data_IF_749597242494
#
_entry.id   IF_749597242494
#
_cell.length_a   1.000
_cell.length_b   1.000
_cell.length_c   1.000
_cell.angle_alpha   90.00
_cell.angle_beta   90.00
_cell.angle_gamma   90.00
#
_symmetry.space_group_name_H-M   'P 1'
#
loop_
_entity.id
_entity.type
_entity.pdbx_description
1 polymer ?
#
# COMPACT_ATOMS: atom_id res chain seq x y z
N UNK A 1 0.16 6.26 -18.97
CA UNK A 1 -0.14 5.43 -17.41
C UNK A 1 0.99 4.55 -17.42
N UNK A 2 1.53 4.77 -16.25
CA UNK A 2 2.48 3.63 -15.73
C UNK A 2 2.41 3.36 -14.04
N UNK A 3 2.81 2.20 -13.32
CA UNK A 3 3.20 2.00 -12.29
C UNK A 3 4.29 1.28 -11.90
N UNK A 4 5.08 1.94 -11.03
CA UNK A 4 6.16 1.61 -10.89
C UNK A 4 6.58 1.69 -9.03
N UNK A 5 7.28 0.50 -8.83
CA UNK A 5 8.02 0.52 -7.47
C UNK A 5 9.03 2.15 -7.53
N UNK A 6 8.94 2.78 -6.47
CA UNK A 6 9.25 4.56 -5.69
C UNK A 6 10.74 3.90 -4.90
N UNK A 7 11.82 4.10 -5.36
CA UNK A 7 12.93 3.69 -4.12
C UNK A 7 13.11 5.05 -3.45
N UNK A 8 13.45 5.34 -2.20
CA UNK A 8 13.78 6.08 -0.98
C UNK A 8 14.24 7.22 -1.51
N UNK A 9 15.10 7.48 -2.41
CA UNK A 9 15.61 8.30 -3.47
C UNK A 9 15.36 9.27 -4.86
N UNK A 10 13.86 8.10 -4.92
CA UNK A 10 13.05 8.89 -6.18
C UNK A 10 13.25 10.27 -6.12
N UNK A 11 13.83 10.84 -7.19
CA UNK A 11 13.13 12.62 -7.12
C UNK A 11 12.01 12.82 -6.82
N UNK A 12 10.42 11.37 -7.19
CA UNK A 12 9.49 11.83 -7.21
C UNK A 12 9.11 11.52 -6.06
N UNK A 13 9.82 10.73 -5.20
CA UNK A 13 8.93 10.63 -3.71
C UNK A 13 7.98 11.95 -2.82
N UNK A 14 8.39 13.07 -3.00
CA UNK A 14 7.87 14.54 -2.60
C UNK A 14 6.18 14.27 -3.10
N UNK A 15 5.77 13.87 -4.41
CA UNK A 15 4.55 13.86 -5.13
C UNK A 15 3.94 12.93 -4.71
N UNK A 16 4.43 11.59 -4.80
CA UNK A 16 4.32 10.26 -3.94
C UNK A 16 3.75 10.72 -2.36
N UNK A 17 4.64 11.06 -2.05
CA UNK A 17 3.95 11.12 -0.87
C UNK A 17 2.74 12.29 -0.74
N UNK A 18 2.56 12.97 -0.88
CA UNK A 18 1.19 13.99 -1.12
C UNK A 18 -0.05 12.85 -1.20
N UNK A 19 0.44 11.77 -2.12
CA UNK A 19 -0.98 10.97 -2.03
C UNK A 19 -0.76 9.90 -0.72
N UNK A 20 -0.03 9.64 -0.73
CA UNK A 20 0.07 9.20 0.97
C UNK A 20 -0.42 9.73 2.04
N UNK A 21 -0.13 10.74 2.05
CA UNK A 21 -0.45 11.60 3.30
C UNK A 21 -2.15 11.60 3.41
N UNK A 22 -3.06 11.94 2.02
CA UNK A 22 -4.33 11.08 2.24
C UNK A 22 -4.45 10.29 3.67
N UNK A 23 -3.54 9.24 3.26
CA UNK A 23 -4.34 7.84 4.06
C UNK A 23 -3.49 8.12 5.50
N UNK A 24 -2.46 8.86 5.11
CA UNK A 24 -1.49 8.60 6.38
C UNK A 24 -1.37 10.80 6.51
N UNK A 25 -2.43 10.82 7.22
CA UNK A 25 -2.58 12.43 7.88
C UNK A 25 -1.38 13.03 8.75
N UNK A 26 -0.83 12.48 9.65
CA UNK A 26 0.00 12.33 10.65
C UNK A 26 1.34 12.29 10.12
N UNK A 27 1.90 12.38 9.10
CA UNK A 27 3.19 11.99 8.69
C UNK A 27 3.63 13.60 7.97
N UNK A 28 4.94 14.34 8.27
CA UNK A 28 5.37 15.28 7.06
C UNK A 28 6.31 14.23 5.95
N UNK A 29 6.78 14.90 4.97
CA UNK A 29 7.54 14.28 4.28
C UNK A 29 8.70 13.93 5.04
N UNK A 30 8.99 14.48 5.97
CA UNK A 30 11.01 14.02 6.64
C UNK A 30 10.08 13.27 7.37
N UNK A 31 8.85 13.01 8.09
CA UNK A 31 8.72 12.15 8.73
C UNK A 31 8.92 10.32 7.72
N UNK A 32 8.16 10.54 6.47
CA UNK A 32 7.91 9.85 5.47
C UNK A 32 9.29 8.98 5.04
N UNK A 33 10.04 9.77 4.52
CA UNK A 33 11.66 10.10 4.47
C UNK A 33 12.15 9.06 5.80
N UNK A 34 12.63 9.30 6.84
CA UNK A 34 12.57 8.96 7.68
C UNK A 34 12.45 7.44 7.92
N UNK A 35 11.08 7.12 7.78
CA UNK A 35 10.45 5.56 8.11
C UNK A 35 10.88 5.24 6.44
N UNK A 36 10.46 5.55 5.75
CA UNK A 36 10.84 5.21 4.19
C UNK A 36 12.52 4.02 4.27
N UNK A 37 13.19 5.25 4.96
CA UNK A 37 15.04 4.58 5.00
C UNK A 37 15.25 3.15 5.82
N UNK A 38 14.26 3.77 7.01
CA UNK A 38 14.76 2.57 8.10
C UNK A 38 13.83 1.25 7.72
N UNK A 39 12.74 1.08 6.82
CA UNK A 39 11.50 0.18 6.72
C UNK A 39 12.07 -0.45 5.23
N UNK A 40 12.76 0.22 4.34
CA UNK A 40 13.45 -0.71 2.97
C UNK A 40 14.21 -1.78 3.18
N UNK A 41 15.00 -1.41 3.94
CA UNK A 41 16.23 -2.66 4.26
C UNK A 41 15.54 -3.65 5.16
N UNK A 42 13.96 -3.49 5.58
CA UNK A 42 13.29 -4.94 6.26
C UNK A 42 12.52 -5.17 5.05
N UNK A 43 11.86 -4.52 4.28
CA UNK A 43 11.58 -5.44 2.78
C UNK A 43 10.20 -4.20 2.05
N UNK A 44 10.09 -3.55 3.27
CA UNK A 44 8.88 -2.44 2.44
C UNK A 44 9.46 -1.66 1.19
N UNK A 45 8.48 -1.49 0.17
CA UNK A 45 8.53 -1.16 -0.71
C UNK A 45 7.03 -0.18 -1.40
N UNK A 46 7.36 0.89 -1.87
CA UNK A 46 6.40 1.96 -2.33
C UNK A 46 5.98 1.79 -3.67
N UNK A 47 4.85 1.67 -4.41
CA UNK A 47 4.48 1.40 -5.55
C UNK A 47 3.90 2.83 -5.76
N UNK A 48 3.74 3.03 -6.80
CA UNK A 48 2.50 4.54 -7.42
C UNK A 48 2.17 3.91 -8.68
N UNK A 49 1.05 4.79 -9.16
CA UNK A 49 0.26 4.84 -10.55
C UNK A 49 0.57 6.19 -10.55
N UNK A 50 0.67 6.52 -12.39
CA UNK A 50 1.73 7.66 -12.90
C UNK A 50 0.45 7.61 -13.83
N UNK A 51 0.24 9.16 -13.74
CA UNK A 51 -0.59 9.20 -15.57
C UNK A 51 -0.53 10.71 -15.66
N UNK A 52 -0.38 11.36 -16.59
CA UNK A 52 0.03 12.79 -17.03
C UNK A 52 1.16 12.68 -16.31
N UNK A 53 1.85 12.21 -15.61
CA UNK A 53 3.46 12.82 -15.34
C UNK A 53 2.61 12.87 -13.58
N UNK A 54 1.87 12.77 -13.36
CA UNK A 54 1.08 12.89 -11.62
C UNK A 54 1.22 10.85 -11.04
N UNK A 55 1.58 10.74 -9.72
CA UNK A 55 0.97 10.07 -8.73
C UNK A 55 -0.52 10.43 -8.62
N UNK A 56 -0.84 8.86 -8.88
CA UNK A 56 -2.94 8.85 -8.41
C UNK A 56 -3.24 7.80 -7.50
N UNK A 57 -2.42 7.16 -7.22
CA UNK A 57 -2.43 5.80 -6.20
C UNK A 57 -1.16 5.92 -5.73
N UNK A 58 -1.17 5.05 -4.53
CA UNK A 58 0.08 4.72 -3.94
C UNK A 58 -0.04 3.76 -3.02
N UNK A 59 1.00 2.63 -3.24
CA UNK A 59 0.83 1.75 -2.05
C UNK A 59 1.84 1.42 -1.33
N UNK A 60 1.82 1.07 -0.35
CA UNK A 60 3.10 0.46 0.93
C UNK A 60 2.89 -0.86 1.19
N UNK A 61 3.79 -1.90 0.58
CA UNK A 61 3.79 -3.23 1.03
C UNK A 61 4.96 -3.67 1.25
N UNK A 62 5.14 -5.29 1.78
CA UNK A 62 6.12 -5.95 1.98
C UNK A 62 5.73 -7.04 1.54
N UNK A 63 6.97 -8.09 1.13
CA UNK A 63 7.23 -9.32 0.85
C UNK A 63 7.40 -9.96 2.30
N UNK A 64 7.30 -11.52 2.64
CA UNK A 64 7.28 -11.96 3.98
C UNK A 64 6.99 -13.32 4.17
N UNK A 65 7.60 -14.11 4.76
CA UNK A 65 7.49 -15.50 4.99
C UNK A 65 7.03 -15.99 6.54
N UNK A 66 5.90 -16.44 6.94
CA UNK A 66 5.89 -17.15 8.35
C UNK A 66 4.96 -17.99 8.12
N UNK A 67 4.75 -19.35 9.33
CA UNK A 67 4.09 -20.49 9.57
C UNK A 67 2.70 -20.55 9.27
N UNK A 68 1.82 -19.01 9.17
CA UNK A 68 0.44 -19.37 8.80
C UNK A 68 -0.11 -19.10 7.38
N UNK A 69 0.82 -18.52 6.75
CA UNK A 69 0.38 -17.38 5.65
C UNK A 69 1.46 -18.27 4.40
N UNK A 70 2.93 -18.86 5.11
CA UNK A 70 3.88 -19.15 3.96
C UNK A 70 4.48 -18.17 3.33
N UNK A 71 5.33 -17.66 2.11
CA UNK A 71 5.59 -16.52 1.53
C UNK A 71 3.87 -15.77 1.20
N UNK A 72 4.10 -14.30 1.43
CA UNK A 72 2.98 -13.73 1.41
C UNK A 72 3.31 -12.11 0.52
N UNK A 73 2.47 -11.50 0.14
CA UNK A 73 2.84 -9.71 0.07
C UNK A 73 1.67 -9.30 1.10
N UNK A 74 2.10 -8.67 2.18
CA UNK A 74 1.43 -7.63 2.74
C UNK A 74 1.14 -6.17 2.27
N UNK A 75 -0.18 -5.53 1.74
CA UNK A 75 -0.79 -3.83 1.89
C UNK A 75 -0.57 -3.53 2.78
N UNK A 76 1.06 -2.50 3.59
CA UNK A 76 0.55 -1.50 4.36
C UNK A 76 -0.33 -0.94 4.38
N UNK A 77 -0.25 -0.38 2.92
CA UNK A 77 -0.97 1.21 2.90
C UNK A 77 -1.48 1.04 1.33
N UNK A 78 -2.92 1.54 0.97
CA UNK A 78 -3.33 1.74 -0.74
C UNK A 78 -4.34 2.68 -0.24
N UNK A 79 -3.99 3.67 -1.32
CA UNK A 79 -4.81 5.14 -1.45
C UNK A 79 -4.67 5.21 -2.70
N UNK A 80 -6.07 5.82 -3.05
CA UNK A 80 -6.07 6.60 -4.20
C UNK A 80 -6.41 8.00 -3.85
N UNK A 81 -5.60 9.31 -4.43
CA UNK A 81 -5.31 10.12 -4.35
C UNK A 81 -7.24 11.01 -4.48
N UNK A 82 -7.76 11.63 -3.66
CA UNK A 82 -9.30 11.74 -3.44
C UNK A 82 -10.18 12.40 -5.00
N UNK A 83 -9.24 13.26 -5.63
CA UNK A 83 -9.56 14.09 -7.21
C UNK A 83 -9.59 12.82 -8.10
N UNK A 84 -8.58 12.02 -8.08
CA UNK A 84 -8.61 10.73 -8.49
C UNK A 84 -9.46 9.55 -8.41
N UNK A 85 -10.08 9.81 -7.42
CA UNK A 85 -11.35 8.30 -7.20
C UNK A 85 -12.16 7.72 -8.35
N UNK A 86 -12.65 6.55 -8.51
CA UNK A 86 -13.48 6.12 -9.58
C UNK A 86 -13.24 6.18 -10.69
N UNK A 87 -11.79 6.17 -10.85
CA UNK A 87 -11.18 5.92 -11.90
C UNK A 87 -10.75 4.93 -12.56
N UNK A 88 -10.51 3.88 -11.48
CA UNK A 88 -10.15 2.43 -11.85
C UNK A 88 -8.46 2.77 -11.57
N UNK A 89 -8.04 3.75 -10.43
CA UNK A 89 -6.24 4.01 -10.47
C UNK A 89 -6.37 2.65 -9.10
N UNK A 90 -6.87 3.09 -8.12
CA UNK A 90 -7.06 1.66 -7.06
C UNK A 90 -6.71 -0.10 -7.55
N UNK A 91 -7.48 -0.16 -8.55
CA UNK A 91 -7.96 -1.73 -8.89
C UNK A 91 -6.77 -2.14 -9.87
N UNK A 92 -6.02 -1.48 -10.90
CA UNK A 92 -5.38 -1.22 -11.38
C UNK A 92 -3.39 -1.39 -10.58
N UNK A 93 -3.46 -0.66 -9.33
CA UNK A 93 -2.34 -0.93 -8.07
C UNK A 93 -2.57 -2.29 -7.65
N UNK A 94 -3.81 -2.43 -7.48
CA UNK A 94 -4.10 -3.57 -6.57
C UNK A 94 -3.55 -4.60 -7.74
N UNK A 95 -4.15 -4.90 -9.29
CA UNK A 95 -3.74 -6.13 -9.94
C UNK A 95 -1.85 -6.03 -9.56
N UNK A 96 -1.91 -4.73 -10.10
CA UNK A 96 -0.16 -4.73 -10.28
C UNK A 96 0.74 -5.92 -9.06
N UNK A 97 -0.10 -5.58 -7.68
CA UNK A 97 1.18 -6.23 -6.33
C UNK A 97 0.00 -7.52 -6.29
N UNK A 98 -0.65 -7.96 -7.12
CA UNK A 98 -0.94 -8.83 -7.19
C UNK A 98 -0.17 -10.25 -8.27
N UNK A 99 0.14 -8.92 -9.21
CA UNK A 99 0.94 -9.79 -10.21
C UNK A 99 2.74 -9.94 -9.35
N UNK A 100 3.11 -8.53 -8.67
CA UNK A 100 4.44 -8.99 -8.00
C UNK A 100 4.63 -10.24 -6.99
N UNK A 101 2.93 -10.22 -6.21
CA UNK A 101 3.09 -11.51 -5.60
C UNK A 101 3.20 -12.51 -6.11
N UNK A 102 2.29 -13.25 -7.16
CA UNK A 102 2.70 -13.97 -7.88
C UNK A 102 3.88 -14.47 -8.18
N UNK A 103 4.47 -13.01 -9.23
CA UNK A 103 5.80 -13.43 -9.47
C UNK A 103 7.07 -13.96 -8.89
N UNK A 104 6.62 -13.26 -7.65
CA UNK A 104 7.71 -13.57 -6.34
C UNK A 104 7.15 -14.55 -5.40
N UNK A 105 6.76 -15.92 -5.63
CA UNK A 105 5.75 -17.11 -5.40
C UNK A 105 5.21 -16.76 -3.87
N UNK A 106 4.32 -16.15 -3.94
CA UNK A 106 3.53 -15.78 -2.68
C UNK A 106 1.92 -16.28 -3.10
N UNK A 107 1.30 -17.07 -1.81
CA UNK A 107 0.74 -17.79 -2.10
C UNK A 107 -0.70 -16.93 -1.34
N UNK A 108 -0.25 -15.90 -1.35
CA UNK A 108 -1.68 -14.58 -0.88
C UNK A 108 -0.98 -13.22 -0.90
N UNK A 109 -1.92 -12.45 -0.88
CA UNK A 109 -2.03 -11.04 -0.30
C UNK A 109 -2.91 -10.68 0.23
N UNK A 110 -2.22 -9.83 1.74
CA UNK A 110 -3.52 -9.75 2.27
C UNK A 110 -2.83 -8.44 3.09
N UNK A 111 -3.90 -7.56 3.64
CA UNK A 111 -3.97 -6.76 4.31
C UNK A 111 -4.73 -6.50 5.67
N UNK A 112 -4.60 -5.58 6.42
CA UNK A 112 -5.95 -5.19 7.03
C UNK A 112 -6.03 -3.67 6.52
N UNK A 113 -7.60 -3.60 7.55
CA UNK A 113 -8.32 -2.40 6.98
C UNK A 113 -9.39 -2.27 8.24
N UNK A 114 -8.97 -0.68 8.91
CA UNK A 114 -9.93 -0.51 10.04
C UNK A 114 -11.45 -0.73 9.41
N UNK A 115 -12.27 -1.00 10.94
CA UNK A 115 -13.28 -1.39 10.95
C UNK A 115 -14.54 -0.01 10.62
N UNK A 116 -14.16 1.03 10.57
CA UNK A 116 -15.11 2.19 10.02
C UNK A 116 -14.68 2.28 8.61
N UNK A 117 -13.60 2.06 7.81
CA UNK A 117 -13.53 2.33 6.49
C UNK A 117 -14.77 1.37 5.69
N UNK A 118 -15.88 1.66 5.45
CA UNK A 118 -16.84 1.01 4.94
C UNK A 118 -16.50 0.61 3.48
N UNK A 119 -16.36 2.00 2.55
CA UNK A 119 -15.85 2.41 1.31
C UNK A 119 -14.31 1.54 0.79
N UNK A 120 -13.52 1.70 1.80
CA UNK A 120 -11.96 0.95 1.42
C UNK A 120 -12.58 -0.88 1.39
N UNK A 121 -13.54 -1.06 2.44
CA UNK A 121 -13.89 -2.60 2.45
C UNK A 121 -14.76 -2.82 1.55
N UNK A 122 -15.57 -2.30 0.73
CA UNK A 122 -16.11 -2.30 -0.52
C UNK A 122 -15.29 -2.67 -1.80
N UNK A 123 -14.76 -1.89 -1.58
CA UNK A 123 -13.43 -2.41 -2.76
C UNK A 123 -12.37 -3.53 -2.55
N UNK A 124 -12.36 -3.96 -1.24
CA UNK A 124 -11.81 -5.17 -0.59
C UNK A 124 -12.62 -6.25 -1.32
N UNK A 125 -13.49 -6.06 -1.00
CA UNK A 125 -14.35 -7.61 -1.38
C UNK A 125 -14.55 -7.47 -2.72
N UNK A 126 -14.52 -6.25 -3.44
CA UNK A 126 -15.01 -6.27 -4.95
C UNK A 126 -13.73 -7.02 -5.43
N UNK A 127 -12.31 -6.95 -4.94
CA UNK A 127 -11.48 -7.84 -5.78
C UNK A 127 -11.28 -8.54 -5.04
N UNK A 128 -11.98 -9.38 -4.22
CA UNK A 128 -11.93 -10.96 -3.91
C UNK A 128 -11.19 -11.36 -2.99
N UNK A 129 -10.82 -10.24 -2.02
CA UNK A 129 -10.34 -10.16 -0.25
C UNK A 129 -11.73 -10.77 0.23
N UNK A 130 -11.12 -11.57 1.07
CA UNK A 130 -12.45 -11.73 2.42
C UNK A 130 -11.65 -11.73 3.60
N UNK A 131 -12.80 -11.57 4.72
CA UNK A 131 -11.84 -10.78 6.18
C UNK A 131 -11.83 -12.61 6.72
N UNK A 132 -10.52 -12.56 6.70
CA UNK A 132 -9.94 -14.09 7.39
C UNK A 132 -9.74 -13.88 9.09
N UNK A 133 -9.04 -12.57 9.92
CA UNK A 133 -9.14 -12.52 11.17
C UNK A 133 -9.18 -11.05 11.55
N UNK A 134 -9.15 -11.07 12.91
CA UNK A 134 -8.87 -9.85 13.47
C UNK A 134 -8.14 -9.55 14.25
N UNK A 135 -7.50 -8.24 14.01
CA UNK A 135 -6.43 -7.50 14.01
C UNK A 135 -6.11 -6.85 15.62
N UNK A 136 -5.50 -7.86 16.55
CA UNK A 136 -5.58 -6.87 17.82
C UNK A 136 -4.04 -5.83 18.17
N UNK A 137 -4.42 -4.99 18.48
CA UNK A 137 -3.41 -4.20 19.06
C UNK A 137 -3.54 -3.63 19.87
N UNK A 138 -1.90 -3.12 20.73
CA UNK A 138 -2.02 -2.72 22.28
C UNK A 138 -0.94 -2.02 22.22
N UNK A 139 -1.19 -0.63 22.48
CA UNK A 139 -0.64 0.67 22.17
C UNK A 139 0.30 1.42 23.34
N UNK A 140 1.46 1.49 23.50
CA UNK A 140 2.61 1.81 24.74
C UNK A 140 2.14 3.08 25.16
N UNK A 141 1.89 3.85 23.87
CA UNK A 141 1.88 5.52 24.70
C UNK A 141 -0.17 5.68 25.07
N UNK A 142 -1.02 4.30 25.22
CA UNK A 142 -1.92 5.30 25.89
C UNK A 142 -2.26 5.08 27.28
#
# INVERSE_FOLDING_TARGET
MSIEDIEPADARLPAVFEVMKELRTHLSLDDFRRLYDEAHPQGYRVAAVFDGGEPRAVAGYRIGTNPVSGRHLYVDDLVTAERWRSHGYGQQLNDYLVQKARAAGCGSIQLDSAVHRGDAHRFYFREHYRVTSFHFGRYFDE
#
